data_IF_925238626130
#
_entry.id   IF_925238626130
#
_cell.length_a   1.000
_cell.length_b   1.000
_cell.length_c   1.000
_cell.angle_alpha   90.00
_cell.angle_beta   90.00
_cell.angle_gamma   90.00
#
_symmetry.space_group_name_H-M   'P 1'
#
loop_
_entity.id
_entity.type
_entity.pdbx_description
1 polymer ?
#
# COMPACT_ATOMS: atom_id res chain seq x y z
N UNK A 1 3.16 8.57 10.79
CA UNK A 1 2.15 7.44 11.14
C UNK A 1 2.29 6.37 9.82
N UNK A 2 2.15 5.23 10.50
CA UNK A 2 2.39 3.97 9.94
C UNK A 2 0.93 3.16 10.07
N UNK A 3 0.00 2.77 9.11
CA UNK A 3 -1.02 2.07 9.26
C UNK A 3 -1.08 0.74 8.24
N UNK A 4 -2.02 -0.27 8.44
CA UNK A 4 -2.00 -1.44 8.38
C UNK A 4 -3.45 -2.16 7.00
N UNK A 5 -3.60 -1.90 5.68
CA UNK A 5 -4.54 -1.67 5.00
C UNK A 5 -5.09 -3.53 4.78
N UNK A 6 -6.06 -4.14 5.24
CA UNK A 6 -6.13 -5.42 4.33
C UNK A 6 -7.56 -5.37 4.14
N UNK A 7 -7.10 -6.08 2.44
CA UNK A 7 -8.61 -6.27 1.40
C UNK A 7 -8.47 -7.70 1.39
N UNK A 8 -10.00 -7.69 1.34
CA UNK A 8 -10.58 -9.14 0.77
C UNK A 8 -10.82 -8.98 -0.77
N UNK A 9 -11.24 -9.99 -1.11
CA UNK A 9 -12.28 -10.14 -2.62
C UNK A 9 -13.69 -10.46 -2.52
N UNK A 10 -14.56 -9.51 -2.91
CA UNK A 10 -15.88 -9.61 -2.71
C UNK A 10 -16.73 -11.10 -2.61
N UNK A 11 -16.06 -12.41 -3.29
CA UNK A 11 -16.39 -13.58 -4.01
C UNK A 11 -15.71 -14.78 -2.85
N UNK A 12 -14.78 -13.82 -2.39
CA UNK A 12 -13.95 -14.84 -1.11
C UNK A 12 -12.79 -15.66 -2.00
N UNK A 13 -13.22 -15.46 -2.91
CA UNK A 13 -12.14 -16.34 -3.99
C UNK A 13 -10.90 -15.83 -4.05
N UNK A 14 -9.62 -16.56 -4.61
CA UNK A 14 -8.27 -16.25 -4.25
C UNK A 14 -7.64 -15.31 -5.33
N UNK A 15 -6.97 -13.87 -4.98
CA UNK A 15 -6.43 -13.33 -5.29
C UNK A 15 -5.32 -13.43 -6.51
N UNK A 16 -5.29 -13.18 -7.88
CA UNK A 16 -4.55 -13.70 -8.28
C UNK A 16 -3.71 -12.24 -9.71
N UNK A 17 -2.51 -11.74 -9.27
CA UNK A 17 -1.75 -10.90 -9.80
C UNK A 17 -0.48 -11.06 -10.44
N UNK A 18 -0.12 -9.93 -11.01
CA UNK A 18 1.32 -10.35 -12.11
C UNK A 18 2.15 -10.03 -10.57
N UNK A 19 3.44 -10.97 -10.98
CA UNK A 19 4.21 -10.49 -10.19
C UNK A 19 5.01 -9.76 -9.96
N UNK A 20 4.98 -8.44 -10.93
CA UNK A 20 5.69 -6.97 -10.77
C UNK A 20 4.71 -6.10 -10.23
N UNK A 21 4.21 -5.73 -9.69
CA UNK A 21 2.91 -5.57 -9.24
C UNK A 21 2.82 -4.38 -8.21
N UNK A 22 4.50 -4.11 -8.18
CA UNK A 22 4.27 -2.52 -7.50
C UNK A 22 3.90 -1.28 -8.24
N UNK A 23 3.96 -1.15 -9.29
CA UNK A 23 3.22 -0.12 -10.11
C UNK A 23 2.01 -0.01 -10.08
N UNK A 24 1.30 -1.13 -9.87
CA UNK A 24 -0.09 -1.36 -9.92
C UNK A 24 -0.36 -1.14 -8.36
N UNK A 25 0.15 -1.54 -7.76
CA UNK A 25 0.31 -1.05 -6.14
C UNK A 25 0.15 0.32 -5.57
N UNK A 26 0.71 1.19 -6.32
CA UNK A 26 1.12 2.23 -5.95
C UNK A 26 -0.18 3.26 -6.94
N UNK A 27 -0.56 2.75 -7.55
CA UNK A 27 -1.64 3.39 -8.82
C UNK A 27 -3.04 2.87 -7.63
N UNK A 28 -3.23 1.76 -6.96
CA UNK A 28 -4.32 1.70 -5.86
C UNK A 28 -4.06 2.72 -4.84
N UNK A 29 -3.31 2.78 -4.18
CA UNK A 29 -2.35 3.90 -3.10
C UNK A 29 -3.12 5.29 -3.33
N UNK A 30 -2.53 5.89 -4.69
CA UNK A 30 -2.87 6.91 -5.27
C UNK A 30 -4.34 7.40 -5.66
N UNK A 31 -5.23 6.37 -6.27
CA UNK A 31 -6.77 6.29 -6.38
C UNK A 31 -7.41 6.01 -5.12
N UNK A 32 -6.94 5.69 -4.11
CA UNK A 32 -7.49 5.75 -2.51
C UNK A 32 -7.55 7.01 -2.14
N UNK A 33 -6.50 8.21 -2.37
CA UNK A 33 -6.07 9.52 -1.44
C UNK A 33 -7.37 10.23 -1.55
N UNK A 34 -7.33 11.39 -1.59
CA UNK A 34 -8.14 12.63 -1.47
C UNK A 34 -7.63 13.07 -2.93
N UNK A 35 -8.39 13.60 -3.82
CA UNK A 35 -8.13 14.34 -4.80
C UNK A 35 -6.83 15.28 -4.64
N UNK A 36 -7.39 16.09 -3.26
CA UNK A 36 -6.42 17.25 -2.73
C UNK A 36 -5.13 16.72 -2.83
N UNK A 37 -4.82 15.35 -2.02
CA UNK A 37 -3.41 14.76 -1.15
C UNK A 37 -2.58 13.97 -2.64
N UNK A 38 -3.76 13.73 -3.39
CA UNK A 38 -3.38 12.65 -4.42
C UNK A 38 -2.82 13.25 -5.69
N UNK A 39 -3.40 14.56 -5.80
CA UNK A 39 -2.99 15.90 -6.69
C UNK A 39 -1.46 16.11 -6.37
N UNK A 40 -1.32 17.11 -5.01
CA UNK A 40 -0.32 16.96 -4.39
C UNK A 40 1.06 16.25 -4.63
N UNK A 41 0.77 15.27 -3.85
CA UNK A 41 1.91 14.41 -4.37
C UNK A 41 2.33 14.32 -5.35
N UNK A 42 1.47 13.44 -6.52
CA UNK A 42 1.84 13.58 -7.46
C UNK A 42 2.27 14.51 -8.48
N UNK A 43 1.72 15.63 -8.25
CA UNK A 43 2.26 17.11 -9.28
C UNK A 43 3.65 18.19 -8.52
N UNK A 44 3.33 18.57 -7.30
CA UNK A 44 3.80 18.74 -6.30
C UNK A 44 5.14 18.05 -5.55
N UNK A 45 4.77 17.33 -4.86
CA UNK A 45 5.51 16.39 -4.12
C UNK A 45 5.83 17.77 -2.95
N UNK A 46 7.14 17.14 -2.13
CA UNK A 46 7.33 17.98 -1.27
C UNK A 46 9.31 18.06 -1.74
N UNK A 47 9.28 19.68 -1.94
CA UNK A 47 10.58 20.06 -2.44
C UNK A 47 11.94 20.15 -1.02
N UNK A 48 12.50 20.08 -1.86
CA UNK A 48 13.98 20.44 -0.71
C UNK A 48 15.31 20.09 -1.81
N UNK A 49 15.80 21.56 -2.07
CA UNK A 49 16.35 21.93 -2.80
C UNK A 49 15.95 21.43 -4.40
N UNK A 50 16.36 20.96 -5.35
CA UNK A 50 16.05 20.42 -6.76
C UNK A 50 15.50 19.14 -6.89
N UNK A 51 14.92 18.97 -5.52
CA UNK A 51 14.62 17.66 -5.49
C UNK A 51 12.92 17.46 -4.85
N UNK A 52 12.22 16.41 -4.91
CA UNK A 52 10.64 16.18 -4.78
C UNK A 52 10.46 15.17 -4.44
N UNK A 53 10.21 14.78 -2.95
CA UNK A 53 10.12 13.50 -2.03
C UNK A 53 8.28 13.56 -2.10
N UNK A 54 7.79 12.54 -2.43
CA UNK A 54 6.60 12.16 -1.85
C UNK A 54 6.61 12.00 -0.22
N UNK A 55 7.30 11.96 0.05
CA UNK A 55 7.37 11.49 2.01
C UNK A 55 6.55 9.91 2.22
N UNK A 56 6.15 9.61 1.13
CA UNK A 56 5.22 8.35 1.95
C UNK A 56 6.38 6.80 1.59
N UNK A 57 5.81 5.96 2.09
CA UNK A 57 6.30 4.62 1.43
C UNK A 57 5.50 3.51 1.65
N UNK A 58 5.46 2.14 0.88
CA UNK A 58 4.54 1.10 1.56
C UNK A 58 5.24 -0.22 1.11
N UNK A 59 4.94 -1.54 1.67
CA UNK A 59 5.31 -2.79 1.96
C UNK A 59 4.84 -3.06 0.97
N UNK A 60 5.65 -4.44 0.34
CA UNK A 60 5.09 -5.00 -0.86
C UNK A 60 3.98 -6.01 0.33
N UNK A 61 3.30 -6.46 -0.45
CA UNK A 61 1.85 -7.78 0.08
C UNK A 61 2.33 -8.81 1.12
N UNK A 62 1.96 -8.47 2.04
CA UNK A 62 2.58 -9.37 3.67
C UNK A 62 2.48 -10.94 2.94
N UNK A 63 1.10 -11.21 3.17
CA UNK A 63 0.77 -12.72 2.28
C UNK A 63 2.00 -13.16 1.45
N UNK A 64 1.91 -14.80 1.73
CA UNK A 64 2.75 -15.35 0.84
C UNK A 64 1.75 -15.58 -0.54
N UNK A 65 2.53 -14.93 -1.42
CA UNK A 65 1.93 -15.47 -2.91
C UNK A 65 2.63 -16.90 -3.43
N UNK A 66 1.81 -17.28 -4.06
CA UNK A 66 2.24 -19.00 -4.81
C UNK A 66 2.90 -18.34 -6.47
N UNK A 67 3.70 -18.34 -6.70
CA UNK A 67 4.08 -18.62 -8.16
C UNK A 67 2.70 -19.34 -8.90
N UNK A 68 2.46 -18.79 -9.92
CA UNK A 68 2.17 -19.34 -10.88
C UNK A 68 2.77 -18.54 -12.33
N UNK A 69 3.11 -19.49 -13.41
CA UNK A 69 3.64 -19.66 -14.19
C UNK A 69 2.26 -19.92 -15.73
N UNK A 70 1.56 -18.84 -15.93
CA UNK A 70 0.25 -18.69 -16.92
C UNK A 70 1.37 -19.07 -18.85
N UNK A 71 2.32 -18.28 -18.76
CA UNK A 71 3.24 -18.74 -19.68
C UNK A 71 4.86 -18.00 -20.07
N UNK A 72 5.62 -18.34 -20.80
CA UNK A 72 6.89 -18.17 -20.24
C UNK A 72 7.43 -16.79 -20.00
N UNK A 73 6.56 -15.87 -20.38
CA UNK A 73 7.11 -14.24 -19.90
C UNK A 73 6.08 -14.08 -19.00
N UNK A 74 4.67 -14.49 -18.68
CA UNK A 74 3.39 -13.94 -17.65
C UNK A 74 4.35 -15.17 -16.26
N UNK A 75 4.63 -14.32 -15.26
CA UNK A 75 4.74 -14.92 -14.02
C UNK A 75 3.43 -14.16 -13.16
N UNK A 76 2.78 -14.89 -12.22
CA UNK A 76 1.57 -14.48 -11.64
C UNK A 76 1.72 -14.79 -9.97
N UNK A 77 1.16 -14.32 -8.57
CA UNK A 77 1.41 -14.51 -7.78
C UNK A 77 -0.03 -14.67 -7.39
N UNK A 78 -0.69 -16.11 -7.06
CA UNK A 78 -1.79 -16.45 -6.68
C UNK A 78 -1.99 -16.04 -4.83
N UNK A 79 -2.66 -15.47 -4.19
CA UNK A 79 -3.01 -15.44 -2.55
C UNK A 79 -4.18 -15.85 -2.14
N UNK A 80 -4.65 -15.95 -0.94
CA UNK A 80 -5.70 -16.31 -0.77
C UNK A 80 -6.52 -15.38 -0.82
N UNK A 81 -7.92 -15.55 0.19
CA UNK A 81 -8.83 -14.46 -1.19
C UNK A 81 -8.36 -12.73 0.33
N UNK A 82 -7.56 -12.77 0.95
CA UNK A 82 -6.86 -11.71 1.70
C UNK A 82 -5.43 -11.07 1.05
N UNK A 83 -5.16 -10.04 1.26
CA UNK A 83 -4.03 -9.34 0.90
C UNK A 83 -4.49 -8.20 1.80
N UNK A 84 -3.07 -7.93 2.38
CA UNK A 84 -2.44 -6.72 3.18
C UNK A 84 -1.17 -6.35 2.94
N UNK A 85 -1.01 -4.95 3.08
CA UNK A 85 0.04 -4.44 3.33
C UNK A 85 0.48 -3.08 4.11
N UNK A 86 1.55 -2.33 4.82
CA UNK A 86 1.77 -1.12 5.41
C UNK A 86 1.80 -0.21 4.17
N UNK A 87 1.59 1.16 4.81
CA UNK A 87 1.63 2.52 4.26
C UNK A 87 2.37 3.10 5.32
N UNK A 88 3.33 3.81 5.26
CA UNK A 88 4.08 5.16 6.38
C UNK A 88 4.24 6.53 5.31
N UNK A 89 3.94 7.19 6.46
CA UNK A 89 4.67 8.88 6.35
C UNK A 89 4.88 9.61 7.50
N UNK A 90 6.05 9.93 7.47
CA UNK A 90 6.22 11.10 8.63
C UNK A 90 5.74 12.00 9.04
N UNK A 91 4.50 12.49 7.42
CA UNK A 91 3.38 13.40 7.77
C UNK A 91 1.84 12.72 8.05
N UNK A 92 1.84 12.88 9.33
CA UNK A 92 0.33 11.83 10.05
C UNK A 92 -0.79 12.20 8.75
N UNK A 93 -0.42 13.72 8.05
CA UNK A 93 -2.10 14.12 7.97
C UNK A 93 -2.20 12.91 6.61
N UNK A 94 -1.13 12.94 5.87
CA UNK A 94 -0.65 11.86 4.56
C UNK A 94 -1.60 10.67 4.81
N UNK A 95 -1.00 9.69 6.01
CA UNK A 95 -1.47 8.62 6.02
C UNK A 95 -2.72 8.34 7.05
N UNK A 96 -3.31 9.98 7.37
CA UNK A 96 -4.67 9.78 7.86
C UNK A 96 -5.48 9.95 7.04
N UNK A 97 -5.23 10.74 5.67
CA UNK A 97 -5.84 10.60 4.47
C UNK A 97 -6.17 9.41 4.01
N UNK A 98 -5.43 8.66 3.78
CA UNK A 98 -5.16 7.40 2.72
C UNK A 98 -6.11 6.97 3.65
N UNK A 99 -6.19 6.36 5.05
CA UNK A 99 -6.70 5.67 6.02
C UNK A 99 -8.67 5.98 5.77
N UNK A 100 -8.47 6.89 5.89
CA UNK A 100 -10.03 8.10 5.86
C UNK A 100 -10.63 7.77 4.67
N UNK A 101 -10.45 7.93 3.82
CA UNK A 101 -10.98 7.62 2.21
C UNK A 101 -10.81 6.08 1.80
N UNK A 102 -10.08 5.42 2.41
CA UNK A 102 -10.12 3.53 2.12
C UNK A 102 -10.80 3.02 2.75
N UNK A 103 -11.87 3.65 4.08
CA UNK A 103 -12.44 3.02 4.97
C UNK A 103 -13.79 4.22 3.94
N UNK A 104 -13.82 4.85 3.53
CA UNK A 104 -15.24 5.57 3.00
C UNK A 104 -15.06 5.27 1.76
N UNK A 105 -13.89 4.48 0.78
CA UNK A 105 -14.66 4.28 -0.68
C UNK A 105 -15.07 2.35 -0.57
N UNK A 106 -14.06 1.78 0.48
CA UNK A 106 -14.67 0.39 0.80
C UNK A 106 -14.40 -0.57 -0.26
N UNK A 107 -14.53 -0.12 -1.21
CA UNK A 107 -14.52 -1.17 -2.86
C UNK A 107 -13.46 -0.23 -3.63
N UNK A 108 -12.37 -1.51 -4.05
CA UNK A 108 -11.85 -1.27 -5.04
C UNK A 108 -11.24 -1.99 -6.02
N UNK A 109 -10.96 -0.92 -7.48
CA UNK A 109 -10.53 -2.34 -8.26
C UNK A 109 -9.38 -2.54 -8.31
N UNK A 110 -8.79 -3.90 -8.34
CA UNK A 110 -7.14 -4.40 -8.40
C UNK A 110 -7.09 -5.18 -9.34
N UNK A 111 -6.31 -4.97 -10.50
CA UNK A 111 -6.02 -6.08 -11.82
C UNK A 111 -7.72 -6.47 -12.05
N UNK A 112 -8.70 -5.98 -12.29
CA UNK A 112 -9.74 -6.52 -12.44
C UNK A 112 -10.54 -7.28 -11.81
N UNK A 113 -10.29 -7.35 -10.82
CA UNK A 113 -11.04 -7.84 -9.30
C UNK A 113 -11.47 -6.74 -8.21
N UNK A 114 -12.32 -7.48 -7.97
CA UNK A 114 -13.11 -5.96 -6.84
C UNK A 114 -13.17 -6.78 -5.28
N UNK A 115 -12.11 -5.90 -4.33
CA UNK A 115 -11.61 -6.03 -3.34
C UNK A 115 -12.51 -4.82 -2.43
N UNK A 116 -12.56 -5.31 -1.27
CA UNK A 116 -12.78 -4.74 -0.34
C UNK A 116 -12.34 -4.13 1.04
N UNK A 117 -12.25 -2.63 1.63
CA UNK A 117 -11.36 -2.93 2.67
C UNK A 117 -11.97 -3.84 3.66
N UNK A 118 -11.31 -4.61 4.54
CA UNK A 118 -11.80 -5.62 5.58
C UNK A 118 -11.37 -5.34 6.92
N UNK A 119 -10.11 -4.56 7.00
CA UNK A 119 -9.35 -4.16 8.04
C UNK A 119 -8.78 -2.90 8.05
N UNK A 120 -8.52 -2.05 8.70
CA UNK A 120 -7.50 -0.79 8.86
C UNK A 120 -7.16 -0.69 10.21
N UNK A 121 -5.85 -0.79 10.45
CA UNK A 121 -4.89 -0.94 11.94
C UNK A 121 -3.90 0.42 11.35
N UNK A 122 -4.63 1.39 12.81
CA UNK A 122 -3.25 2.62 12.96
C UNK A 122 -2.09 1.79 14.03
N UNK A 123 -0.86 1.79 13.31
CA UNK A 123 0.37 1.36 14.14
C UNK A 123 0.70 2.49 15.29
N UNK A 124 0.54 1.74 16.84
CA UNK A 124 1.38 3.11 17.68
C UNK A 124 2.71 2.96 17.34
N UNK A 125 3.62 4.02 16.86
CA UNK A 125 5.04 4.24 17.23
C UNK A 125 5.98 3.62 17.85
N UNK A 126 6.66 3.02 18.28
CA UNK A 126 7.42 2.68 19.63
C UNK A 126 8.41 3.89 20.55
N UNK A 127 7.80 3.91 21.19
CA UNK A 127 8.43 4.83 22.20
C UNK A 127 10.20 4.80 21.71
N UNK A 128 10.91 6.00 21.87
CA UNK A 128 12.01 5.76 21.54
C UNK A 128 12.63 6.58 22.62
N UNK A 129 13.43 5.44 24.23
CA UNK A 129 14.15 6.17 24.95
C UNK A 129 15.86 5.81 24.84
N UNK A 130 16.01 7.26 24.61
CA UNK A 130 17.79 7.09 24.40
C UNK A 130 18.34 7.09 23.14
N UNK A 131 19.18 6.40 22.71
CA UNK A 131 19.82 5.58 21.48
C UNK A 131 19.15 4.78 21.17
N UNK A 132 19.08 4.89 19.87
CA UNK A 132 18.54 3.58 18.91
C UNK A 132 19.63 3.34 17.81
N UNK A 133 19.70 1.67 18.19
CA UNK A 133 20.14 1.57 16.68
C UNK A 133 19.36 1.07 15.75
N UNK A 134 19.34 1.64 14.63
CA UNK A 134 18.70 1.23 13.08
C UNK A 134 19.69 0.40 12.49
N UNK A 135 18.87 -0.81 12.09
CA UNK A 135 19.48 -1.65 11.52
C UNK A 135 18.72 -1.93 10.08
N UNK A 136 19.35 -2.03 9.21
CA UNK A 136 18.62 -1.98 7.73
C UNK A 136 18.75 -3.45 7.46
N UNK A 137 17.53 -4.28 6.93
CA UNK A 137 17.50 -5.62 6.88
C UNK A 137 17.36 -6.01 5.22
N UNK A 138 18.06 -5.20 4.57
CA UNK A 138 17.80 -4.66 3.04
C UNK A 138 18.87 -4.91 2.67
N UNK A 139 19.59 -5.40 2.19
CA UNK A 139 21.18 -4.57 1.22
C UNK A 139 20.84 -3.86 0.21
#
# INVERSE_FOLDING_TARGET
MRIKLTYEKIDSSNISIPAHYNYDLQGLIYRTFSEQIGTKLHEEGYLFGNRKFKLFHYSRILEYGKFIKRTETQKYLQYGSTISFYFSSPIDGISEDLGEQAFRKREFQFYNQKLFLSCLEVETPPRIEGNMLIKCLVP
#
